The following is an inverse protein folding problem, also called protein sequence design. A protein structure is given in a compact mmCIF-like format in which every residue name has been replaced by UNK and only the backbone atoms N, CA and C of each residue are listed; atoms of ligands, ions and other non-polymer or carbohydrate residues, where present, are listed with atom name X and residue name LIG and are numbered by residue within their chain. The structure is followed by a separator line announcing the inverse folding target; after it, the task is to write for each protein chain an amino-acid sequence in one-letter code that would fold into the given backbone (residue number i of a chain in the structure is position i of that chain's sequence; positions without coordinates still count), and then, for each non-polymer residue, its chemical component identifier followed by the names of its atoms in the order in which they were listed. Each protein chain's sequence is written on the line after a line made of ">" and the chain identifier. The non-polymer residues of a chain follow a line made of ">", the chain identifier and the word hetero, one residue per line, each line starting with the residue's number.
data_IF_112629575561
#
_entry.id   IF_112629575561
#
_cell.length_a   1.000
_cell.length_b   1.000
_cell.length_c   1.000
_cell.angle_alpha   90.00
_cell.angle_beta   90.00
_cell.angle_gamma   90.00
#
_symmetry.space_group_name_H-M   'P 1'
#
loop_
_entity.id
_entity.type
_entity.pdbx_description
1 polymer ?
#
# COMPACT_ATOMS: atom_id res chain seq x y z
N UNK A 1 -1.21 3.14 -20.19
CA UNK A 1 0.65 2.69 -19.88
C UNK A 1 0.87 2.71 -18.20
N UNK A 2 0.18 3.90 -17.63
CA UNK A 2 1.40 3.63 -15.70
C UNK A 2 0.39 3.17 -15.34
N UNK A 3 -1.03 2.67 -15.34
CA UNK A 3 -2.12 1.55 -14.83
C UNK A 3 -1.23 0.15 -15.19
N UNK A 4 -0.95 -0.24 -16.23
CA UNK A 4 -0.30 -1.57 -16.65
C UNK A 4 1.21 -1.80 -16.14
N UNK A 5 2.06 -0.22 -15.96
CA UNK A 5 2.85 -0.87 -14.90
C UNK A 5 3.00 -0.67 -13.73
N UNK A 6 1.70 0.26 -13.16
CA UNK A 6 1.17 -0.38 -11.63
C UNK A 6 0.98 -1.92 -11.31
N UNK A 7 0.10 -1.86 -11.86
CA UNK A 7 -0.32 -3.58 -11.95
C UNK A 7 0.74 -4.88 -11.80
N UNK A 8 1.73 -4.78 -12.87
CA UNK A 8 2.83 -5.30 -12.80
C UNK A 8 4.13 -5.09 -12.18
N UNK A 9 4.31 -4.11 -11.23
CA UNK A 9 5.08 -3.84 -10.05
C UNK A 9 4.37 -3.72 -8.74
N UNK A 10 3.24 -3.71 -8.33
CA UNK A 10 2.73 -4.04 -7.48
C UNK A 10 1.63 -5.07 -7.19
N UNK A 11 0.97 -5.18 -8.05
CA UNK A 11 -0.24 -6.34 -8.12
C UNK A 11 0.02 -7.57 -8.10
N UNK A 12 0.26 -7.45 -9.46
CA UNK A 12 1.33 -8.98 -10.07
C UNK A 12 2.25 -9.91 -9.02
N UNK A 13 3.22 -9.28 -8.64
CA UNK A 13 3.90 -9.85 -7.67
C UNK A 13 3.33 -10.48 -6.40
N UNK A 14 2.73 -9.35 -5.86
CA UNK A 14 1.57 -9.56 -4.48
C UNK A 14 0.72 -10.92 -4.81
N UNK A 15 0.54 -11.34 -6.03
CA UNK A 15 -0.50 -12.57 -6.32
C UNK A 15 0.50 -14.09 -6.07
N UNK A 16 1.91 -13.87 -6.08
CA UNK A 16 2.38 -15.08 -6.21
C UNK A 16 2.58 -15.35 -4.64
N UNK A 17 2.17 -14.40 -3.37
CA UNK A 17 2.18 -14.51 -2.30
C UNK A 17 0.92 -15.23 -1.79
N UNK A 18 1.25 -16.39 -0.82
CA UNK A 18 -0.08 -17.17 -0.43
C UNK A 18 -1.24 -16.86 0.21
N UNK A 19 -2.31 -16.39 -0.53
CA UNK A 19 -3.68 -15.88 -0.25
C UNK A 19 -3.77 -15.55 1.63
N UNK A 20 -4.42 -14.55 2.20
CA UNK A 20 -4.43 -14.10 3.15
C UNK A 20 -2.87 -13.25 3.55
N UNK A 21 -3.27 -13.14 4.69
CA UNK A 21 -1.66 -11.62 5.16
C UNK A 21 -0.73 -12.05 4.53
N UNK A 22 -0.33 -12.68 3.78
CA UNK A 22 1.28 -12.94 3.32
C UNK A 22 0.93 -11.65 1.98
N UNK A 23 -0.49 -12.27 1.04
CA UNK A 23 -0.60 -11.38 0.03
C UNK A 23 -0.86 -10.02 0.55
N UNK A 24 -1.81 -9.47 1.56
CA UNK A 24 -1.69 -7.94 2.21
C UNK A 24 -0.61 -7.13 2.40
N UNK A 25 0.37 -8.35 3.19
CA UNK A 25 1.65 -7.68 3.48
C UNK A 25 2.53 -7.30 1.95
N UNK A 26 2.30 -7.83 1.04
CA UNK A 26 2.83 -8.23 0.10
C UNK A 26 2.61 -6.94 -1.00
N UNK A 27 0.92 -6.31 -1.13
CA UNK A 27 -0.12 -5.28 -1.77
C UNK A 27 1.21 -4.48 -1.00
N UNK A 28 1.13 -4.14 0.27
CA UNK A 28 1.16 -3.28 0.99
C UNK A 28 3.03 -2.78 0.49
N UNK A 29 3.84 -3.53 0.77
CA UNK A 29 5.29 -3.55 0.50
C UNK A 29 5.84 -2.87 -0.60
N UNK A 30 5.30 -3.25 -1.89
CA UNK A 30 5.39 -2.90 -2.70
C UNK A 30 4.60 -1.46 -3.63
N UNK A 31 3.48 -1.34 -2.90
CA UNK A 31 3.23 0.02 -3.33
C UNK A 31 3.67 0.77 -1.80
N UNK A 32 4.10 0.65 -1.02
CA UNK A 32 5.23 1.37 -0.24
C UNK A 32 6.51 1.82 -1.33
N UNK A 33 7.11 0.40 -1.52
CA UNK A 33 8.37 0.60 -2.00
C UNK A 33 8.28 1.62 -3.25
N UNK A 34 6.75 1.67 -4.02
CA UNK A 34 6.50 2.18 -5.11
C UNK A 34 6.59 3.54 -5.23
N UNK A 35 6.06 4.26 -3.87
CA UNK A 35 5.93 5.56 -3.37
C UNK A 35 6.84 6.46 -2.98
N UNK A 36 7.85 5.51 -2.43
CA UNK A 36 8.61 6.15 -1.56
C UNK A 36 10.25 6.22 -1.77
N UNK A 37 10.36 5.29 -2.25
CA UNK A 37 11.74 5.04 -3.02
C UNK A 37 12.25 5.17 -4.79
N UNK A 38 10.94 5.30 -5.59
CA UNK A 38 10.78 6.10 -6.95
C UNK A 38 11.27 7.32 -6.87
N UNK A 39 11.96 7.56 -5.99
CA UNK A 39 11.57 9.04 -6.14
C UNK A 39 11.72 10.30 -6.99
N UNK A 40 11.99 9.50 -8.26
CA UNK A 40 11.76 10.50 -9.98
C UNK A 40 10.60 10.56 -10.54
N UNK A 41 9.96 9.57 -10.28
CA UNK A 41 8.60 9.19 -10.87
C UNK A 41 7.56 9.62 -10.29
N UNK A 42 7.06 9.46 -8.95
CA UNK A 42 5.80 10.15 -8.21
C UNK A 42 4.79 8.89 -8.44
N UNK A 43 3.67 8.74 -7.54
CA UNK A 43 2.88 8.53 -7.75
C UNK A 43 1.61 8.66 -8.16
N UNK A 44 0.87 9.03 -9.45
CA UNK A 44 0.03 9.52 -10.28
C UNK A 44 -1.19 9.73 -9.75
N UNK A 45 -1.26 8.53 -8.96
CA UNK A 45 -2.95 8.08 -8.23
C UNK A 45 -2.92 8.99 -7.02
N UNK A 46 -1.72 9.12 -6.74
CA UNK A 46 -1.50 10.29 -5.49
C UNK A 46 -1.70 11.85 -5.64
N UNK A 47 -0.92 12.26 -6.52
CA UNK A 47 -0.81 13.72 -6.85
C UNK A 47 -1.43 13.98 -7.74
N UNK A 48 -1.98 12.84 -8.65
CA UNK A 48 -3.27 13.13 -9.92
C UNK A 48 -4.30 13.28 -9.38
N UNK A 49 -4.57 12.75 -8.00
CA UNK A 49 -5.54 12.94 -6.76
C UNK A 49 -5.99 14.46 -6.47
N UNK A 50 -5.07 14.97 -5.67
CA UNK A 50 -4.58 15.84 -5.15
C UNK A 50 -4.84 17.36 -6.30
N UNK A 51 -4.29 16.98 -7.26
CA UNK A 51 -4.60 17.94 -8.31
C UNK A 51 -5.99 18.31 -9.77
N UNK A 52 -6.70 17.10 -8.66
CA UNK A 52 -8.07 16.46 -9.68
C UNK A 52 -9.33 16.54 -9.06
N UNK A 53 -9.25 16.69 -7.77
CA UNK A 53 -9.79 16.25 -6.65
C UNK A 53 -11.44 17.65 -6.69
N UNK A 54 -10.82 18.77 -7.18
CA UNK A 54 -11.59 19.61 -7.18
C UNK A 54 -12.52 19.80 -8.87
N UNK A 55 -11.91 19.02 -9.92
CA UNK A 55 -11.82 19.12 -11.41
C UNK A 55 -12.70 17.85 -11.71
N UNK A 56 -14.30 18.25 -11.79
CA UNK A 56 -14.56 17.08 -12.48
C UNK A 56 -14.30 17.02 -14.00
N UNK A 57 -14.56 16.01 -14.41
CA UNK A 57 -14.40 15.68 -16.52
C UNK A 57 -13.39 14.04 -16.11
N UNK A 58 -13.15 13.52 -17.32
CA UNK A 58 -12.79 12.20 -17.94
C UNK A 58 -11.69 11.98 -16.79
N UNK A 59 -10.53 13.21 -16.57
CA UNK A 59 -9.55 12.59 -16.07
C UNK A 59 -8.96 12.45 -14.67
N UNK A 60 -10.09 12.98 -13.92
CA UNK A 60 -10.31 12.60 -12.43
C UNK A 60 -11.38 11.63 -12.45
N UNK A 61 -11.98 11.12 -12.90
CA UNK A 61 -13.11 9.87 -12.74
C UNK A 61 -12.35 8.84 -13.53
N UNK A 62 -11.46 8.96 -14.28
CA UNK A 62 -9.93 7.74 -14.77
C UNK A 62 -8.95 7.28 -13.64
N UNK A 63 -8.58 8.31 -12.60
CA UNK A 63 -7.85 8.79 -11.61
C UNK A 63 -8.49 7.88 -10.23
N UNK A 64 -9.89 8.08 -10.68
CA UNK A 64 -10.62 7.82 -9.11
C UNK A 64 -10.74 6.61 -9.71
N UNK A 65 -11.27 5.82 -10.64
CA UNK A 65 -11.36 4.43 -10.85
C UNK A 65 -10.38 3.05 -10.84
N UNK A 66 -9.76 3.94 -10.83
CA UNK A 66 -7.80 2.94 -11.08
C UNK A 66 -7.87 3.33 -9.42
N UNK A 67 -7.66 4.19 -8.56
CA UNK A 67 -7.85 3.92 -7.13
C UNK A 67 -8.78 3.22 -6.62
N UNK A 68 -9.57 2.92 -7.22
CA UNK A 68 -10.84 2.74 -6.23
C UNK A 68 -11.06 0.52 -7.05
N UNK A 69 -10.32 0.56 -8.29
CA UNK A 69 -9.95 -1.07 -8.44
C UNK A 69 -9.13 -1.63 -7.68
N UNK A 70 -8.20 -0.98 -7.10
CA UNK A 70 -6.32 -0.82 -6.23
C UNK A 70 -7.10 -1.56 -4.98
N UNK A 71 -8.36 -0.57 -4.54
CA UNK A 71 -8.58 -0.02 -3.30
C UNK A 71 -9.14 -1.61 -2.70
N UNK A 72 -10.18 -2.20 -3.93
CA UNK A 72 -11.14 -3.51 -4.12
C UNK A 72 -10.22 -4.48 -4.12
N UNK A 73 -9.24 -4.40 -4.87
CA UNK A 73 -8.13 -5.32 -4.89
C UNK A 73 -7.68 -5.77 -3.28
N UNK A 74 -7.00 -4.66 -2.73
CA UNK A 74 -6.90 -4.69 -0.84
C UNK A 74 -7.97 -5.35 -0.12
N UNK A 75 -9.35 -4.46 -0.27
CA UNK A 75 -10.15 -5.16 0.24
C UNK A 75 -10.35 -6.45 0.21
N UNK A 76 -9.86 -6.90 -0.67
CA UNK A 76 -10.25 -8.24 -1.10
C UNK A 76 -9.29 -9.38 -0.59
N UNK A 77 -8.18 -8.87 -0.02
CA UNK A 77 -6.78 -9.55 0.30
C UNK A 77 -7.05 -9.82 1.91
N UNK A 78 -7.65 -8.38 2.54
CA UNK A 78 -8.43 -8.31 3.66
C UNK A 78 -9.38 -9.27 4.03
N UNK A 79 -10.14 -9.37 2.78
CA UNK A 79 -11.54 -10.69 3.66
C UNK A 79 -10.24 -11.90 3.50
N UNK A 80 -9.63 -12.33 2.26
CA UNK A 80 -8.94 -13.56 2.46
C UNK A 80 -8.49 -13.81 3.29
N UNK A 81 -7.90 -13.09 4.07
CA UNK A 81 -7.22 -13.10 5.08
C UNK A 81 -7.63 -13.43 6.23
N UNK A 82 -9.62 -13.10 6.38
CA UNK A 82 -10.12 -13.12 7.50
C UNK A 82 -11.18 -14.75 7.33
N UNK A 83 -11.13 -15.03 5.78
CA UNK A 83 -11.75 -16.26 5.76
C UNK A 83 -10.21 -17.60 5.65
N UNK A 84 -9.01 -17.18 5.67
CA UNK A 84 -8.00 -18.27 5.98
C UNK A 84 -7.80 -18.26 7.48
N UNK A 85 -8.56 -17.62 8.16
CA UNK A 85 -8.17 -17.22 9.98
C UNK A 85 -7.03 -17.11 10.40
N UNK A 86 -6.33 -15.53 9.28
CA UNK A 86 -5.32 -15.04 9.69
C UNK A 86 -5.66 -13.78 10.42
N UNK A 87 -6.61 -13.61 10.22
CA UNK A 87 -7.49 -11.70 11.04
C UNK A 87 -8.65 -12.65 11.48
N UNK A 88 -9.28 -11.64 13.15
CA UNK A 88 -10.10 -12.63 13.73
C UNK A 88 -11.35 -11.97 12.53
N UNK A 89 -12.89 -12.52 12.75
CA UNK A 89 -13.80 -12.31 12.41
C UNK A 89 -14.55 -10.76 12.00
N UNK A 90 -14.05 -10.34 13.49
CA UNK A 90 -14.87 -9.37 13.54
C UNK A 90 -14.19 -8.14 12.97
N UNK A 91 -13.17 -8.42 12.14
CA UNK A 91 -12.12 -7.44 11.53
C UNK A 91 -13.47 -6.12 10.34
N UNK A 92 -13.43 -4.99 10.76
CA UNK A 92 -14.13 -3.99 9.98
C UNK A 92 -12.96 -3.74 8.47
N UNK A 93 -13.33 -4.46 7.68
CA UNK A 93 -12.17 -4.29 6.33
C UNK A 93 -12.06 -3.17 5.88
N UNK A 94 -13.55 -2.43 5.73
CA UNK A 94 -13.19 -0.96 5.62
C UNK A 94 -12.57 -0.48 6.01
N UNK A 95 -12.32 -0.31 7.48
CA UNK A 95 -12.36 0.70 8.35
C UNK A 95 -10.70 0.09 8.42
N UNK A 96 -9.67 -1.08 8.01
CA UNK A 96 -8.89 -1.40 7.65
C UNK A 96 -8.12 -1.33 6.74
N UNK A 97 -8.69 -1.09 6.23
CA UNK A 97 -8.71 -0.61 4.43
C UNK A 97 -8.10 1.33 4.66
N UNK A 98 -8.94 1.57 5.22
CA UNK A 98 -8.57 3.08 5.45
C UNK A 98 -7.62 3.55 5.97
N UNK A 99 -7.10 2.59 6.98
CA UNK A 99 -5.86 2.27 7.89
C UNK A 99 -4.56 2.79 7.25
N UNK A 100 -4.62 1.50 6.75
CA UNK A 100 -3.96 0.96 5.60
C UNK A 100 -3.57 1.96 4.57
N UNK A 101 -4.45 2.55 3.76
CA UNK A 101 -4.56 3.73 3.08
C UNK A 101 -3.91 4.81 3.26
N UNK A 102 -4.64 5.12 4.20
CA UNK A 102 -4.10 6.52 4.85
C UNK A 102 -2.53 6.42 5.57
N UNK A 103 -1.97 5.42 5.54
CA UNK A 103 -0.64 5.32 5.64
C UNK A 103 0.08 5.24 4.73
N UNK A 104 -0.28 5.26 3.45
CA UNK A 104 0.68 5.17 2.26
C UNK A 104 0.38 6.16 1.75
N UNK A 105 -0.74 6.92 1.74
CA UNK A 105 -1.08 8.74 1.86
C UNK A 105 0.45 9.79 2.39
N UNK A 106 0.23 9.04 3.89
CA UNK A 106 1.06 10.00 4.54
C UNK A 106 2.88 9.60 4.63
N UNK A 107 3.18 8.28 3.71
CA UNK A 107 4.26 7.60 3.57
C UNK A 107 4.92 8.12 2.66
N UNK A 108 4.08 8.85 1.27
CA UNK A 108 4.43 9.30 0.03
C UNK A 108 4.75 10.68 0.24
N UNK A 109 3.59 11.75 1.45
CA UNK A 109 3.58 12.20 1.69
C UNK A 109 5.52 12.88 2.66
N UNK A 110 5.33 12.38 3.74
CA UNK A 110 6.76 12.21 4.46
C UNK A 110 8.26 11.70 3.53
N UNK A 111 7.75 10.41 3.04
CA UNK A 111 9.32 10.47 2.24
C UNK A 111 9.52 11.13 0.82
N UNK A 112 8.50 11.94 -0.22
CA UNK A 112 8.82 12.29 -0.44
C UNK A 112 8.71 13.82 -1.18
N UNK A 113 7.64 14.27 -0.33
CA UNK A 113 7.79 15.78 -0.17
C UNK A 113 8.57 16.83 0.93
N UNK A 114 8.36 16.25 1.83
CA UNK A 114 9.09 16.75 3.08
C UNK A 114 10.09 16.04 3.21
N UNK A 115 10.81 14.65 2.41
CA UNK A 115 11.92 14.12 2.70
C UNK A 115 12.34 14.09 3.95
N UNK A 116 11.64 13.51 5.00
CA UNK A 116 11.71 13.44 6.80
C UNK A 116 12.79 11.71 6.59
N UNK A 117 13.47 11.48 7.02
CA UNK A 117 14.85 10.65 7.21
C UNK A 117 13.86 9.52 8.75
N UNK A 118 13.89 8.40 8.04
CA UNK A 118 13.07 7.50 8.72
C UNK A 118 12.21 7.05 8.35
N UNK A 119 11.17 7.59 7.38
CA UNK A 119 9.94 7.22 7.17
C UNK A 119 9.15 6.30 6.27
N UNK A 120 10.13 5.83 5.62
CA UNK A 120 9.90 4.07 5.53
C UNK A 120 9.90 3.21 6.46
N UNK A 121 10.87 3.60 7.25
CA UNK A 121 10.47 2.30 8.78
C UNK A 121 9.43 2.82 9.67
N UNK A 122 8.84 4.13 9.67
CA UNK A 122 7.91 4.45 10.33
C UNK A 122 6.40 3.62 9.25
N UNK A 123 6.34 3.93 8.32
CA UNK A 123 5.62 3.25 7.06
C UNK A 123 5.68 1.84 7.46
N UNK A 124 6.59 1.11 7.78
CA UNK A 124 6.79 -0.40 7.93
C UNK A 124 5.78 -0.74 9.25
N UNK A 125 6.26 -0.17 10.33
CA UNK A 125 6.36 -0.32 11.61
C UNK A 125 4.43 0.18 12.27
N UNK A 126 4.24 1.04 10.99
CA UNK A 126 3.14 1.68 11.18
C UNK A 126 1.77 0.57 10.35
N UNK A 127 2.13 -0.07 9.56
CA UNK A 127 1.34 -1.67 8.87
C UNK A 127 1.51 -2.37 10.03
N UNK A 128 2.51 -2.82 10.58
CA UNK A 128 2.36 -4.32 11.63
C UNK A 128 1.75 -3.80 13.04
N UNK A 129 1.33 -2.15 12.86
CA UNK A 129 0.63 -1.58 14.37
C UNK A 129 -0.63 -1.92 14.14
N UNK A 130 -1.01 -1.41 12.54
CA UNK A 130 -2.82 -1.56 12.24
C UNK A 130 -3.09 -3.11 12.41
N UNK A 131 -2.20 -4.18 11.66
CA UNK A 131 -2.73 -5.01 11.36
C UNK A 131 -2.71 -6.57 13.05
N UNK A 132 -1.56 -5.67 13.85
CA UNK A 132 -1.40 -6.51 14.80
C UNK A 132 -2.72 -6.92 15.70
N UNK A 133 -3.19 -5.95 16.37
CA UNK A 133 -4.83 -6.24 17.04
C UNK A 133 -5.58 -6.87 16.49
N UNK A 134 -5.34 -7.34 15.47
CA UNK A 134 -6.50 -8.67 14.71
C UNK A 134 -6.12 -9.41 14.14
N UNK A 135 -4.22 -9.93 14.40
CA UNK A 135 -4.31 -11.48 14.75
C UNK A 135 -4.52 -12.22 14.87
N UNK A 136 -5.04 -13.44 14.43
CA UNK A 136 -5.01 -14.45 15.20
C UNK A 136 -3.67 -15.49 15.52
N UNK A 137 -4.11 -16.88 16.34
CA UNK A 137 -3.05 -17.59 16.65
C UNK A 137 -2.68 -18.29 15.06
N UNK A 138 -3.23 -17.74 14.31
CA UNK A 138 -3.12 -19.34 13.12
C UNK A 138 -1.91 -18.06 11.70
N UNK A 139 -2.23 -16.91 12.32
CA UNK A 139 -1.37 -15.90 11.37
C UNK A 139 0.19 -16.41 11.27
N UNK A 140 0.56 -16.08 9.69
CA UNK A 140 1.67 -16.53 9.16
C UNK A 140 2.63 -15.15 10.33
N UNK A 141 4.01 -14.70 10.41
CA UNK A 141 4.54 -13.74 10.50
C UNK A 141 4.04 -12.61 9.61
N UNK A 142 3.99 -11.57 9.83
CA UNK A 142 3.93 -10.38 9.00
C UNK A 142 5.63 -9.82 8.46
N UNK A 143 5.78 -10.15 7.13
CA UNK A 143 7.17 -9.88 6.45
C UNK A 143 6.86 -8.54 5.72
N UNK A 144 7.15 -7.60 6.39
CA UNK A 144 7.53 -6.35 5.13
C UNK A 144 8.67 -5.85 5.44
N UNK A 145 9.38 -5.85 3.82
CA UNK A 145 10.83 -5.85 3.51
C UNK A 145 11.33 -4.28 3.99
N UNK A 146 12.10 -4.04 5.18
CA UNK A 146 12.63 -3.09 5.26
C UNK A 146 13.77 -2.24 4.56
N UNK A 147 14.23 -3.25 3.50
CA UNK A 147 15.79 -3.23 2.86
C UNK A 147 15.58 -2.04 1.95
N UNK A 148 15.64 -0.71 2.45
CA UNK A 148 15.69 0.13 1.39
C UNK A 148 17.59 0.33 1.22
N UNK A 149 17.89 -0.74 0.39
CA UNK A 149 19.42 -0.19 0.49
C UNK A 149 19.83 1.15 -0.32
N UNK A 150 20.41 2.13 0.56
CA UNK A 150 20.58 3.82 0.35
C UNK A 150 21.31 2.93 -1.09
N UNK A 151 21.46 3.06 -2.46
CA UNK A 151 22.50 3.66 -3.11
C UNK A 151 22.99 4.99 -2.30
N UNK A 152 24.39 4.89 -1.52
CA UNK A 152 24.77 6.11 -1.35
C UNK A 152 25.38 6.69 -2.87
N UNK A 153 25.20 7.95 -3.27
CA UNK A 153 25.36 8.55 -3.81
C UNK A 153 26.18 9.56 -3.13
N UNK A 154 27.79 8.83 -3.74
CA UNK A 154 29.49 9.06 -3.26
C UNK A 154 29.60 10.24 -4.86
N UNK A 155 29.62 11.60 -4.19
CA UNK A 155 29.95 12.90 -4.67
C UNK A 155 28.63 13.96 -4.81
#
# INVERSE_FOLDING_TARGET
>A
EYHTRFEQEVFYPAMSAPRGLARLSAMFDNWMKRTSIEIDSGCIYISGAVEFDDRAGPVRDALASSVQTWLAAMRRAVYQAKVEGHLAPSVDEDQLLFEIHGLILALHYEARFLRTPGSVERGVRGFENIVAPHLTAAAPAVTVSSSVSRKSTQE
#
